data_IF_000799796815
#
_entry.id   IF_000799796815
#
_cell.length_a   1.000
_cell.length_b   1.000
_cell.length_c   1.000
_cell.angle_alpha   90.00
_cell.angle_beta   90.00
_cell.angle_gamma   90.00
#
_symmetry.space_group_name_H-M   'P 1'
#
loop_
_entity.id
_entity.type
_entity.pdbx_description
1 polymer ?
#
# COMPACT_ATOMS: atom_id res chain seq x y z
N UNK A 1 -69.33 56.18 -39.86
CA UNK A 1 -70.70 56.68 -39.64
C UNK A 1 -70.99 58.12 -39.27
N UNK A 2 -71.69 58.77 -40.12
CA UNK A 2 -72.43 60.07 -40.12
C UNK A 2 -73.60 59.80 -40.42
N UNK A 3 -74.21 60.17 -39.35
CA UNK A 3 -76.27 60.15 -39.68
C UNK A 3 -76.08 61.85 -39.50
N UNK A 4 -76.91 62.37 -40.49
CA UNK A 4 -77.97 63.68 -40.66
C UNK A 4 -78.87 63.88 -39.81
N UNK A 5 -78.57 64.84 -39.34
CA UNK A 5 -80.03 65.13 -38.55
C UNK A 5 -80.45 66.86 -38.85
N UNK A 6 -81.81 67.40 -39.26
CA UNK A 6 -81.87 68.49 -39.90
C UNK A 6 -82.67 69.18 -38.23
N UNK A 7 -82.55 70.09 -37.99
CA UNK A 7 -83.28 71.30 -37.43
C UNK A 7 -82.96 72.38 -37.36
N UNK A 8 -84.56 73.29 -37.07
CA UNK A 8 -84.47 75.12 -37.63
C UNK A 8 -83.91 75.82 -36.20
N UNK A 9 -83.58 75.31 -34.81
CA UNK A 9 -83.03 75.97 -34.06
C UNK A 9 -82.68 75.30 -32.79
N UNK A 10 -81.84 74.63 -32.67
CA UNK A 10 -81.43 74.22 -31.50
C UNK A 10 -79.72 73.74 -31.27
N UNK A 11 -79.11 74.64 -30.22
CA UNK A 11 -77.30 74.41 -30.20
C UNK A 11 -76.77 72.66 -30.00
N UNK A 12 -75.96 72.63 -30.69
CA UNK A 12 -75.29 71.15 -30.86
C UNK A 12 -74.66 70.42 -30.03
N UNK A 13 -74.79 71.28 -28.72
CA UNK A 13 -74.09 70.70 -27.00
C UNK A 13 -75.18 70.05 -27.04
N UNK A 14 -76.45 70.83 -26.89
CA UNK A 14 -78.09 69.95 -26.17
C UNK A 14 -78.71 68.72 -26.82
N UNK A 15 -78.26 68.79 -28.06
CA UNK A 15 -78.46 67.36 -28.92
C UNK A 15 -77.77 66.50 -28.58
N UNK A 16 -76.25 66.34 -28.36
CA UNK A 16 -75.50 65.58 -27.88
C UNK A 16 -75.85 64.96 -26.77
N UNK A 17 -75.89 65.67 -25.62
CA UNK A 17 -76.23 64.58 -24.52
C UNK A 17 -77.73 64.27 -24.33
N UNK A 18 -78.59 65.10 -25.46
CA UNK A 18 -79.98 64.16 -25.56
C UNK A 18 -79.48 62.89 -26.35
N UNK A 19 -79.32 62.66 -26.96
CA UNK A 19 -78.82 61.24 -27.78
C UNK A 19 -77.82 60.57 -27.07
N UNK A 20 -77.21 61.20 -26.13
CA UNK A 20 -76.37 60.13 -25.06
C UNK A 20 -77.32 59.59 -24.17
N UNK A 21 -78.16 60.63 -23.56
CA UNK A 21 -79.29 60.17 -22.16
C UNK A 21 -79.83 59.12 -23.09
N UNK A 22 -80.53 58.93 -24.33
CA UNK A 22 -81.63 57.95 -25.20
C UNK A 22 -80.42 56.35 -25.48
N UNK A 23 -79.27 56.66 -25.49
CA UNK A 23 -78.23 55.50 -25.63
C UNK A 23 -78.00 55.22 -26.81
N UNK A 24 -77.74 56.54 -27.84
CA UNK A 24 -77.50 56.41 -29.26
C UNK A 24 -76.01 56.98 -28.97
N UNK A 25 -75.60 57.01 -27.54
CA UNK A 25 -74.09 57.37 -27.90
C UNK A 25 -73.09 58.28 -28.99
N UNK A 26 -73.64 59.49 -29.59
CA UNK A 26 -72.70 60.27 -30.56
C UNK A 26 -71.50 60.40 -30.21
N UNK A 27 -70.36 60.70 -30.91
CA UNK A 27 -69.10 60.61 -30.77
C UNK A 27 -69.06 62.05 -30.89
N UNK A 28 -69.48 62.74 -32.15
CA UNK A 28 -69.57 64.36 -32.14
C UNK A 28 -71.13 64.65 -32.56
N UNK A 29 -72.06 66.13 -32.45
CA UNK A 29 -72.57 66.48 -33.24
C UNK A 29 -71.77 67.94 -32.90
N UNK A 30 -71.99 68.04 -35.04
CA UNK A 30 -71.79 69.11 -35.80
C UNK A 30 -72.54 70.04 -36.13
N UNK A 31 -73.08 71.17 -35.70
CA UNK A 31 -73.77 72.20 -36.25
C UNK A 31 -72.67 72.45 -37.57
N UNK A 32 -73.82 72.61 -38.65
CA UNK A 32 -72.99 73.32 -39.88
C UNK A 32 -73.57 74.54 -40.52
N UNK A 33 -72.22 74.95 -41.01
CA UNK A 33 -72.77 76.92 -40.83
C UNK A 33 -72.30 76.93 -41.89
N UNK A 34 -72.50 78.40 -42.72
CA UNK A 34 -72.57 78.91 -44.07
C UNK A 34 -72.22 80.52 -44.04
N UNK A 35 -71.85 81.40 -45.02
CA UNK A 35 -71.58 83.22 -44.70
C UNK A 35 -72.81 83.69 -44.21
N UNK A 36 -73.65 83.22 -44.45
CA UNK A 36 -75.18 83.63 -43.79
C UNK A 36 -75.80 83.31 -42.09
N UNK A 37 -74.52 82.23 -42.06
CA UNK A 37 -74.92 81.52 -40.41
C UNK A 37 -75.25 80.67 -40.00
N UNK A 38 -76.05 80.08 -39.24
CA UNK A 38 -76.35 78.48 -38.88
C UNK A 38 -77.05 77.92 -40.21
N UNK A 39 -76.81 76.65 -40.99
CA UNK A 39 -77.84 76.39 -41.61
C UNK A 39 -78.90 75.49 -41.40
N UNK A 40 -79.33 75.17 -40.42
CA UNK A 40 -80.36 74.49 -39.74
C UNK A 40 -80.05 72.81 -39.92
N UNK A 41 -78.66 72.71 -40.25
CA UNK A 41 -78.16 71.35 -40.43
C UNK A 41 -77.46 70.90 -39.68
N UNK A 42 -77.45 70.02 -38.81
CA UNK A 42 -76.51 68.91 -38.15
C UNK A 42 -75.98 68.27 -38.80
N UNK A 43 -74.50 67.71 -38.47
CA UNK A 43 -74.17 66.44 -38.56
C UNK A 43 -73.75 65.28 -36.94
N UNK A 44 -74.32 64.30 -36.86
CA UNK A 44 -73.72 63.68 -36.07
C UNK A 44 -73.07 62.63 -36.35
N UNK A 45 -71.81 62.34 -35.91
CA UNK A 45 -70.56 61.51 -36.15
C UNK A 45 -70.84 60.39 -34.94
N UNK A 46 -70.64 59.29 -35.52
CA UNK A 46 -70.18 57.96 -34.85
C UNK A 46 -68.91 57.58 -35.12
N UNK A 47 -68.22 56.56 -33.91
CA UNK A 47 -67.06 55.95 -34.44
C UNK A 47 -66.83 54.86 -34.95
N UNK A 48 -66.07 54.38 -35.47
CA UNK A 48 -65.81 54.32 -36.46
C UNK A 48 -65.55 51.98 -36.10
N UNK A 49 -66.45 52.02 -35.29
CA UNK A 49 -66.43 50.53 -34.83
C UNK A 49 -67.92 49.79 -35.15
N UNK A 50 -68.50 48.62 -34.94
CA UNK A 50 -69.49 47.69 -35.44
C UNK A 50 -70.69 48.60 -34.27
N UNK A 51 -70.16 48.63 -32.89
CA UNK A 51 -71.29 48.90 -32.15
C UNK A 51 -72.10 50.65 -32.80
N UNK A 52 -70.66 51.21 -33.11
CA UNK A 52 -71.00 52.51 -33.01
C UNK A 52 -71.80 52.98 -34.61
N UNK A 53 -71.78 51.79 -35.69
CA UNK A 53 -72.82 51.81 -36.57
C UNK A 53 -73.80 51.04 -36.20
N UNK A 54 -74.16 50.45 -35.56
CA UNK A 54 -75.40 49.93 -35.25
C UNK A 54 -75.85 51.13 -34.31
N UNK A 55 -75.56 52.17 -33.62
CA UNK A 55 -76.33 52.75 -33.10
C UNK A 55 -76.49 53.79 -33.85
N UNK A 56 -75.52 54.59 -34.81
CA UNK A 56 -76.45 55.25 -35.74
C UNK A 56 -77.95 54.51 -36.35
N UNK A 57 -77.60 53.25 -36.88
CA UNK A 57 -78.72 53.04 -37.35
C UNK A 57 -79.87 52.70 -36.83
N UNK A 58 -79.78 52.35 -35.37
CA UNK A 58 -80.83 52.61 -34.34
C UNK A 58 -81.61 53.58 -34.39
N UNK A 59 -80.65 54.59 -34.21
CA UNK A 59 -81.23 56.48 -34.20
C UNK A 59 -81.67 56.69 -35.67
N UNK A 60 -81.37 56.09 -36.96
CA UNK A 60 -82.45 56.34 -37.99
C UNK A 60 -84.07 55.59 -38.07
N UNK A 61 -84.25 54.36 -37.36
CA UNK A 61 -85.05 53.45 -36.96
C UNK A 61 -85.83 54.21 -35.62
N UNK A 62 -85.33 54.88 -34.92
CA UNK A 62 -86.07 55.96 -34.44
C UNK A 62 -86.81 57.31 -34.79
N UNK A 63 -85.64 57.45 -35.66
CA UNK A 63 -86.59 58.97 -36.48
C UNK A 63 -87.52 58.09 -37.43
N UNK A 64 -87.54 56.96 -38.37
CA UNK A 64 -88.51 56.35 -38.76
C UNK A 64 -89.58 56.36 -38.45
N UNK A 65 -89.46 55.44 -37.01
CA UNK A 65 -90.81 55.23 -36.09
C UNK A 65 -91.49 56.66 -35.69
N UNK A 66 -90.96 57.38 -35.77
CA UNK A 66 -91.73 58.86 -35.45
C UNK A 66 -92.09 60.22 -36.85
N UNK A 67 -92.15 59.05 -37.89
CA UNK A 67 -92.00 59.91 -39.31
C UNK A 67 -91.79 60.70 -39.62
N UNK A 68 -90.64 61.24 -38.92
CA UNK A 68 -89.50 62.15 -39.02
C UNK A 68 -88.33 62.11 -39.76
N UNK A 69 -88.23 61.12 -40.98
CA UNK A 69 -87.54 60.70 -42.40
C UNK A 69 -87.17 61.65 -43.25
N UNK A 70 -86.21 61.68 -44.18
CA UNK A 70 -86.19 62.27 -45.56
C UNK A 70 -87.22 62.98 -46.33
N UNK A 71 -88.05 61.38 -46.63
CA UNK A 71 -88.94 61.81 -47.30
C UNK A 71 -90.40 62.27 -46.52
N UNK A 72 -90.17 62.62 -45.93
CA UNK A 72 -91.40 63.01 -44.83
C UNK A 72 -90.98 65.11 -45.01
N UNK A 73 -89.33 65.01 -44.62
CA UNK A 73 -88.90 66.69 -44.58
C UNK A 73 -89.16 66.74 -45.90
N UNK A 74 -88.81 66.06 -47.27
CA UNK A 74 -89.12 66.76 -48.63
C UNK A 74 -90.62 66.97 -48.77
N UNK A 75 -91.55 66.42 -48.38
CA UNK A 75 -92.69 66.30 -48.60
C UNK A 75 -94.02 67.66 -48.25
N UNK A 76 -93.07 68.13 -46.75
CA UNK A 76 -94.11 69.57 -46.22
C UNK A 76 -93.60 70.46 -46.56
N UNK A 77 -94.69 71.16 -46.49
CA UNK A 77 -94.05 73.09 -46.89
C UNK A 77 -93.75 73.72 -45.84
N UNK A 78 -94.24 73.33 -44.46
CA UNK A 78 -93.92 73.65 -42.91
C UNK A 78 -93.58 72.91 -42.71
N UNK A 79 -92.22 73.19 -41.93
CA UNK A 79 -91.23 71.84 -41.43
C UNK A 79 -91.37 72.35 -40.03
N UNK A 80 -92.36 73.29 -38.84
CA UNK A 80 -92.06 73.27 -37.67
C UNK A 80 -90.81 73.06 -36.70
N UNK A 81 -90.92 72.72 -35.84
CA UNK A 81 -89.69 72.66 -34.80
C UNK A 81 -89.38 71.75 -34.47
N UNK A 82 -89.90 70.25 -35.12
CA UNK A 82 -89.21 68.97 -35.04
C UNK A 82 -87.67 68.60 -36.09
N UNK A 83 -87.39 67.48 -35.37
CA UNK A 83 -86.15 66.83 -35.60
C UNK A 83 -86.26 66.05 -37.18
N UNK A 84 -85.88 66.44 -37.80
CA UNK A 84 -85.79 65.31 -39.01
C UNK A 84 -84.19 64.80 -39.05
N UNK A 85 -83.98 62.91 -38.80
CA UNK A 85 -82.81 62.67 -39.47
C UNK A 85 -82.77 61.38 -39.86
N UNK A 86 -81.43 61.11 -40.68
CA UNK A 86 -81.55 59.62 -41.25
C UNK A 86 -80.34 59.86 -41.83
N UNK A 87 -80.00 58.28 -41.74
CA UNK A 87 -78.08 58.04 -42.17
C UNK A 87 -77.68 58.80 -43.35
N UNK A 88 -76.51 59.09 -43.80
CA UNK A 88 -76.07 59.86 -44.77
C UNK A 88 -75.82 58.83 -45.64
N UNK A 89 -76.58 58.62 -47.02
CA UNK A 89 -75.81 58.14 -47.96
C UNK A 89 -75.62 58.45 -49.37
N UNK A 90 -75.37 57.53 -50.19
CA UNK A 90 -74.54 58.00 -51.54
C UNK A 90 -75.45 59.52 -52.14
N UNK A 91 -76.43 59.70 -52.14
CA UNK A 91 -76.82 60.76 -52.43
C UNK A 91 -76.78 62.34 -51.64
N UNK A 92 -76.75 61.96 -49.94
CA UNK A 92 -76.53 63.03 -49.61
C UNK A 92 -74.60 63.18 -49.69
N UNK A 93 -74.07 62.22 -49.65
CA UNK A 93 -72.42 62.27 -50.41
C UNK A 93 -72.12 62.87 -51.36
N UNK A 94 -72.95 62.99 -52.17
CA UNK A 94 -72.85 63.45 -53.59
C UNK A 94 -73.61 64.64 -54.03
N UNK A 95 -74.17 65.26 -52.67
CA UNK A 95 -75.04 66.22 -53.14
C UNK A 95 -74.20 67.86 -53.47
N UNK A 96 -74.34 68.37 -54.02
CA UNK A 96 -73.44 69.86 -54.29
C UNK A 96 -74.50 70.59 -53.05
N UNK A 97 -73.96 70.53 -51.91
CA UNK A 97 -75.01 71.49 -50.56
C UNK A 97 -73.94 71.20 -49.74
N UNK A 98 -73.86 71.99 -48.67
CA UNK A 98 -73.15 71.84 -46.92
C UNK A 98 -72.80 70.80 -47.04
N UNK A 99 -74.29 70.08 -46.77
CA UNK A 99 -73.85 68.40 -46.32
C UNK A 99 -73.17 67.62 -47.20
N UNK A 100 -72.68 67.58 -48.13
CA UNK A 100 -72.00 66.91 -49.14
C UNK A 100 -70.46 67.32 -49.34
N UNK A 101 -70.38 68.32 -49.25
CA UNK A 101 -69.07 69.23 -49.02
C UNK A 101 -68.92 68.64 -47.63
N UNK A 102 -69.42 68.60 -46.77
CA UNK A 102 -68.89 68.55 -45.17
C UNK A 102 -68.31 66.69 -45.20
N UNK A 103 -69.71 66.09 -46.06
CA UNK A 103 -69.53 64.55 -46.03
C UNK A 103 -67.71 64.22 -46.42
N UNK A 104 -68.12 64.54 -47.82
CA UNK A 104 -66.13 64.19 -48.67
C UNK A 104 -65.32 64.94 -47.84
N UNK A 105 -65.50 65.57 -47.27
CA UNK A 105 -64.26 66.56 -46.21
C UNK A 105 -63.74 65.70 -44.80
N UNK A 106 -64.65 64.47 -44.47
CA UNK A 106 -64.44 64.17 -43.01
C UNK A 106 -64.48 62.68 -43.38
N UNK A 107 -64.62 61.98 -44.76
CA UNK A 107 -64.61 60.65 -44.86
C UNK A 107 -64.59 60.17 -46.54
N UNK A 108 -64.51 59.00 -46.60
CA UNK A 108 -65.05 58.39 -47.80
C UNK A 108 -66.35 57.14 -47.65
N UNK A 109 -67.18 57.38 -48.44
CA UNK A 109 -68.03 56.25 -48.67
C UNK A 109 -67.76 54.70 -48.80
N UNK A 110 -67.87 54.13 -48.22
CA UNK A 110 -67.93 52.70 -47.84
C UNK A 110 -69.40 52.00 -48.02
N UNK A 111 -69.15 50.66 -48.84
CA UNK A 111 -69.85 49.83 -48.50
C UNK A 111 -70.06 48.79 -47.06
N UNK A 112 -70.80 48.30 -46.82
CA UNK A 112 -70.89 47.18 -45.79
C UNK A 112 -70.10 46.42 -46.04
N UNK A 113 -69.97 45.78 -47.31
CA UNK A 113 -69.15 44.46 -48.13
C UNK A 113 -67.67 44.56 -47.77
N UNK A 114 -68.01 46.51 -48.56
CA UNK A 114 -65.87 46.97 -48.18
C UNK A 114 -65.55 46.66 -47.01
N UNK A 115 -66.15 46.73 -45.92
CA UNK A 115 -65.44 46.81 -44.42
C UNK A 115 -65.60 45.44 -44.10
N UNK A 116 -66.57 44.45 -44.20
CA UNK A 116 -66.04 43.11 -44.06
C UNK A 116 -64.98 42.74 -44.79
N UNK A 117 -65.18 43.09 -45.43
CA UNK A 117 -63.93 42.39 -46.65
C UNK A 117 -62.51 42.83 -46.21
N UNK A 118 -62.17 44.00 -45.29
CA UNK A 118 -61.13 44.83 -45.21
C UNK A 118 -60.87 43.72 -43.60
N UNK A 119 -62.17 43.56 -42.94
CA UNK A 119 -61.52 42.89 -41.68
C UNK A 119 -61.40 41.88 -42.07
N UNK A 120 -62.46 40.79 -42.54
CA UNK A 120 -61.86 39.25 -42.98
C UNK A 120 -60.05 39.17 -43.70
N UNK A 121 -59.81 40.20 -44.26
CA UNK A 121 -58.39 39.90 -44.53
C UNK A 121 -57.43 40.30 -43.61
N UNK A 122 -57.67 41.54 -42.84
CA UNK A 122 -57.09 41.72 -41.54
C UNK A 122 -56.90 40.77 -40.79
N UNK A 123 -57.87 40.06 -40.38
CA UNK A 123 -58.21 38.64 -39.68
C UNK A 123 -57.58 37.55 -40.49
N UNK A 124 -57.70 37.76 -41.56
CA UNK A 124 -57.40 36.23 -42.31
C UNK A 124 -54.97 36.47 -42.30
N UNK A 125 -54.81 37.57 -41.91
CA UNK A 125 -53.34 38.12 -42.26
C UNK A 125 -52.79 37.68 -40.78
N UNK A 126 -53.31 38.15 -39.68
CA UNK A 126 -53.22 37.90 -38.61
C UNK A 126 -53.07 36.63 -38.56
N UNK A 127 -53.94 35.69 -38.76
CA UNK A 127 -54.08 34.31 -38.24
C UNK A 127 -52.93 33.59 -39.14
N UNK A 128 -52.71 34.06 -40.36
CA UNK A 128 -51.65 33.16 -40.65
C UNK A 128 -50.13 33.94 -40.97
N UNK A 129 -49.78 34.90 -39.84
CA UNK A 129 -48.70 35.06 -39.69
C UNK A 129 -48.52 34.40 -38.01
N UNK A 130 -49.53 33.99 -37.27
CA UNK A 130 -49.70 33.56 -36.30
C UNK A 130 -49.86 31.98 -36.11
N UNK A 131 -50.01 31.42 -37.32
CA UNK A 131 -50.15 29.86 -37.86
C UNK A 131 -48.56 29.90 -38.36
N UNK A 132 -47.96 30.87 -39.10
CA UNK A 132 -46.46 30.72 -39.11
C UNK A 132 -45.82 30.47 -38.10
N UNK A 133 -45.66 31.74 -36.86
CA UNK A 133 -45.17 31.77 -35.69
C UNK A 133 -45.27 30.53 -34.88
N UNK A 134 -46.09 30.02 -35.01
CA UNK A 134 -46.30 28.86 -33.99
C UNK A 134 -45.99 27.63 -34.78
N UNK A 135 -45.47 27.44 -35.99
CA UNK A 135 -45.31 26.10 -37.00
C UNK A 135 -43.67 26.26 -36.66
N UNK A 136 -42.76 27.46 -36.90
CA UNK A 136 -41.71 27.73 -36.56
C UNK A 136 -41.29 27.41 -35.03
N UNK A 137 -42.49 28.08 -34.00
CA UNK A 137 -41.22 27.47 -33.01
C UNK A 137 -41.87 26.28 -32.46
N UNK A 138 -43.11 24.95 -32.82
CA UNK A 138 -42.85 23.81 -33.13
C UNK A 138 -41.85 23.46 -33.51
N UNK A 139 -41.36 23.55 -34.99
CA UNK A 139 -40.22 23.10 -35.45
C UNK A 139 -38.71 23.45 -34.58
N UNK A 140 -38.69 24.46 -34.01
CA UNK A 140 -37.71 24.71 -33.44
C UNK A 140 -37.73 24.02 -31.78
N UNK A 141 -38.85 23.59 -31.35
CA UNK A 141 -38.91 23.01 -30.17
C UNK A 141 -38.42 21.13 -30.44
N UNK A 142 -39.91 21.02 -31.23
CA UNK A 142 -38.78 19.46 -31.74
C UNK A 142 -37.08 18.87 -32.10
N UNK A 143 -36.53 20.38 -32.45
CA UNK A 143 -34.76 19.98 -32.83
C UNK A 143 -34.59 20.32 -31.27
N UNK A 144 -34.97 21.09 -30.53
CA UNK A 144 -34.10 21.02 -29.34
C UNK A 144 -34.45 19.57 -28.85
N UNK A 145 -35.63 19.21 -28.54
CA UNK A 145 -36.35 18.27 -28.00
C UNK A 145 -34.60 17.06 -28.71
N UNK A 146 -34.94 16.58 -30.02
CA UNK A 146 -34.01 15.93 -30.37
C UNK A 146 -32.49 15.85 -29.62
N UNK A 147 -32.29 17.60 -30.09
CA UNK A 147 -30.56 17.42 -29.35
C UNK A 147 -30.33 17.37 -27.99
N UNK A 148 -31.39 17.45 -26.97
CA UNK A 148 -31.80 17.20 -25.67
C UNK A 148 -31.23 15.57 -25.66
N UNK A 149 -31.95 14.70 -26.26
CA UNK A 149 -31.84 13.53 -26.52
C UNK A 149 -30.82 12.90 -27.02
N UNK A 150 -30.24 13.08 -28.23
CA UNK A 150 -29.05 13.12 -28.78
C UNK A 150 -27.46 13.23 -27.16
N UNK A 151 -27.68 14.41 -26.82
CA UNK A 151 -26.71 14.58 -26.04
C UNK A 151 -27.19 14.04 -24.44
N UNK A 152 -28.29 13.49 -23.81
CA UNK A 152 -28.49 12.21 -23.31
C UNK A 152 -27.98 11.19 -23.28
N UNK A 153 -28.10 10.48 -24.69
CA UNK A 153 -27.11 9.26 -24.96
C UNK A 153 -26.01 9.31 -25.32
N UNK A 154 -25.50 10.25 -25.89
CA UNK A 154 -24.24 10.75 -25.62
C UNK A 154 -23.34 10.58 -23.70
N UNK A 155 -24.05 11.41 -23.39
CA UNK A 155 -23.45 11.29 -21.43
C UNK A 155 -23.72 9.87 -21.30
N UNK A 156 -24.82 9.35 -21.44
CA UNK A 156 -24.82 7.57 -20.54
C UNK A 156 -23.77 6.99 -20.94
N UNK A 157 -23.30 7.08 -22.32
CA UNK A 157 -22.56 6.10 -23.03
C UNK A 157 -21.05 6.88 -22.29
N UNK A 158 -20.76 7.85 -22.10
CA UNK A 158 -19.45 8.28 -21.09
C UNK A 158 -19.34 7.56 -20.14
N UNK A 159 -20.82 8.19 -19.78
CA UNK A 159 -21.02 7.47 -18.04
C UNK A 159 -20.18 5.54 -17.45
N UNK A 160 -21.21 4.97 -18.89
CA UNK A 160 -21.19 3.61 -18.89
C UNK A 160 -19.35 3.21 -19.13
N UNK A 161 -18.46 4.03 -20.17
CA UNK A 161 -17.35 3.90 -20.43
C UNK A 161 -16.61 4.22 -19.35
N UNK A 162 -16.69 4.93 -18.71
CA UNK A 162 -16.35 5.79 -17.10
C UNK A 162 -16.59 4.57 -16.30
N UNK A 163 -16.94 3.94 -15.86
CA UNK A 163 -17.77 3.42 -14.99
C UNK A 163 -16.75 1.78 -15.53
N UNK A 164 -16.96 1.63 -16.80
CA UNK A 164 -16.35 -0.11 -17.41
C UNK A 164 -15.06 -0.26 -16.98
N UNK A 165 -13.98 1.37 -17.10
CA UNK A 165 -12.71 1.84 -16.63
C UNK A 165 -12.65 1.65 -15.48
N UNK A 166 -13.36 2.22 -14.69
CA UNK A 166 -13.35 2.50 -13.07
C UNK A 166 -13.13 0.90 -12.76
N UNK A 167 -14.48 0.30 -12.96
CA UNK A 167 -13.93 -1.10 -12.43
C UNK A 167 -12.70 -2.09 -12.95
N UNK A 168 -12.32 -2.18 -14.27
CA UNK A 168 -11.83 -2.58 -14.90
C UNK A 168 -10.19 -2.20 -14.04
N UNK A 169 -9.56 -0.66 -13.48
CA UNK A 169 -8.65 -0.33 -12.69
C UNK A 169 -8.96 -0.82 -11.51
N UNK A 170 -9.71 -0.67 -10.78
CA UNK A 170 -9.69 -1.21 -9.57
C UNK A 170 -9.62 -3.07 -9.44
N UNK A 171 -10.42 -3.77 -9.96
CA UNK A 171 -9.79 -5.11 -10.20
C UNK A 171 -8.52 -5.30 -10.27
N UNK A 172 -7.69 -4.50 -11.59
CA UNK A 172 -6.05 -4.67 -11.73
C UNK A 172 -5.34 -4.27 -10.42
N UNK A 173 -5.56 -3.49 -9.77
CA UNK A 173 -5.21 -2.99 -8.69
C UNK A 173 -5.47 -3.71 -7.69
N UNK A 174 -5.98 -4.29 -7.39
CA UNK A 174 -6.84 -5.85 -6.39
C UNK A 174 -5.94 -6.82 -7.06
N UNK A 175 -5.91 -7.37 -8.12
CA UNK A 175 -5.22 -8.57 -8.73
C UNK A 175 -3.28 -7.89 -8.48
N UNK A 176 -2.90 -6.88 -8.47
CA UNK A 176 -1.22 -6.46 -8.06
C UNK A 176 -1.42 -6.59 -6.57
N UNK A 177 -1.85 -5.46 -5.85
CA UNK A 177 -1.92 -6.09 -4.31
C UNK A 177 -1.83 -7.49 -3.93
N UNK A 178 -3.03 -8.70 -4.31
CA UNK A 178 -2.77 -9.99 -3.95
C UNK A 178 -1.78 -10.78 -4.41
N UNK A 179 -1.02 -10.13 -5.61
CA UNK A 179 -0.22 -10.86 -6.33
C UNK A 179 1.48 -10.32 -5.54
N UNK A 180 1.41 -9.44 -4.94
CA UNK A 180 2.54 -8.70 -4.09
C UNK A 180 2.29 -9.52 -2.88
N UNK A 181 1.49 -9.66 -2.27
CA UNK A 181 1.22 -9.77 -0.91
C UNK A 181 1.63 -11.43 -0.97
N UNK A 182 1.06 -12.35 -2.02
CA UNK A 182 1.51 -14.05 -2.25
C UNK A 182 3.03 -13.99 -2.61
N UNK A 183 3.60 -12.91 -3.33
CA UNK A 183 5.44 -12.81 -3.64
C UNK A 183 5.83 -12.93 -2.47
N UNK A 184 6.00 -11.61 -1.49
CA UNK A 184 6.16 -11.10 -0.02
C UNK A 184 6.20 -12.41 0.72
N UNK A 185 4.93 -13.52 0.74
CA UNK A 185 4.98 -14.40 1.66
C UNK A 185 5.63 -15.34 1.28
N UNK A 186 5.88 -15.48 0.17
CA UNK A 186 6.76 -16.34 -0.80
C UNK A 186 8.24 -16.22 0.29
N UNK A 187 8.73 -15.19 -0.17
CA UNK A 187 10.25 -14.71 -0.05
C UNK A 187 10.19 -14.86 1.60
N UNK A 188 9.11 -14.29 3.04
CA UNK A 188 9.27 -14.49 4.01
C UNK A 188 9.31 -15.89 4.36
N UNK A 189 8.44 -17.10 3.92
CA UNK A 189 8.70 -18.60 3.77
C UNK A 189 10.04 -18.28 3.55
N UNK A 190 10.46 -18.68 2.52
CA UNK A 190 11.79 -18.66 1.78
C UNK A 190 13.00 -18.53 3.18
N UNK A 191 12.71 -17.36 3.36
CA UNK A 191 13.79 -16.63 4.31
C UNK A 191 13.72 -17.23 5.88
N UNK A 192 12.65 -17.32 5.85
CA UNK A 192 12.73 -18.20 7.93
C UNK A 192 13.00 -19.74 7.69
N UNK A 193 12.96 -20.43 6.30
CA UNK A 193 13.66 -21.77 6.23
C UNK A 193 14.91 -21.44 5.92
N UNK A 194 15.77 -20.58 5.33
CA UNK A 194 17.26 -20.43 5.64
C UNK A 194 17.57 -19.91 6.57
N UNK A 195 16.79 -18.96 7.44
CA UNK A 195 17.28 -19.05 8.62
C UNK A 195 17.38 -20.27 9.51
N UNK A 196 16.26 -21.08 9.48
CA UNK A 196 16.03 -22.41 10.20
C UNK A 196 17.99 -23.18 9.91
N UNK A 197 18.09 -23.48 8.59
CA UNK A 197 19.13 -23.90 7.90
C UNK A 197 20.37 -23.85 8.67
N UNK A 198 20.69 -22.30 8.52
CA UNK A 198 21.55 -21.44 9.11
C UNK A 198 21.77 -21.77 10.61
N UNK A 199 20.94 -21.96 11.12
CA UNK A 199 20.93 -21.92 12.62
C UNK A 199 21.11 -23.64 13.13
N UNK A 200 20.87 -24.59 12.11
CA UNK A 200 21.02 -25.95 12.53
C UNK A 200 22.82 -26.22 12.14
N UNK A 201 22.91 -25.29 11.39
CA UNK A 201 24.91 -25.44 10.69
C UNK A 201 25.44 -24.70 11.62
N UNK A 202 25.18 -24.01 12.60
CA UNK A 202 25.96 -23.24 13.57
C UNK A 202 25.83 -23.91 14.65
N UNK A 203 24.50 -24.77 15.06
CA UNK A 203 24.71 -25.44 16.18
C UNK A 203 25.91 -27.01 15.85
N UNK A 204 25.17 -27.48 14.71
CA UNK A 204 26.60 -28.54 14.27
C UNK A 204 28.26 -27.88 14.48
N UNK A 205 28.42 -26.47 13.69
CA UNK A 205 29.90 -26.16 14.04
C UNK A 205 30.31 -25.92 15.16
N UNK A 206 29.20 -25.64 16.47
CA UNK A 206 29.65 -25.18 17.60
C UNK A 206 29.86 -26.54 18.61
N UNK A 207 29.39 -27.22 17.71
CA UNK A 207 29.32 -29.14 18.58
C UNK A 207 30.99 -29.85 18.05
N UNK A 208 30.77 -29.24 17.18
CA UNK A 208 32.59 -29.49 16.34
C UNK A 208 33.44 -28.84 16.86
N UNK A 209 33.30 -27.88 17.29
CA UNK A 209 34.39 -26.84 18.26
C UNK A 209 34.74 -27.51 18.97
N UNK A 210 33.63 -27.59 19.96
CA UNK A 210 33.95 -28.44 21.27
C UNK A 210 34.71 -29.63 21.18
N UNK A 211 33.95 -30.48 20.37
CA UNK A 211 34.53 -31.99 20.08
C UNK A 211 36.31 -31.95 19.98
N UNK A 212 36.92 -30.51 18.87
CA UNK A 212 38.33 -30.71 18.01
C UNK A 212 39.09 -29.67 20.14
N UNK A 213 38.35 -28.80 20.80
CA UNK A 213 39.08 -28.57 21.84
C UNK A 213 39.59 -29.83 22.76
N UNK A 214 38.24 -30.75 22.81
CA UNK A 214 38.29 -31.90 23.67
C UNK A 214 39.49 -32.65 23.25
N UNK A 215 39.83 -32.56 21.90
CA UNK A 215 40.75 -33.48 21.28
C UNK A 215 41.99 -32.99 21.29
N UNK A 216 42.41 -31.48 21.03
CA UNK A 216 43.30 -30.81 21.21
C UNK A 216 43.71 -31.29 22.72
N UNK A 217 43.21 -30.53 23.78
CA UNK A 217 43.31 -31.28 25.14
C UNK A 217 43.82 -32.60 25.40
N UNK A 218 43.19 -32.95 25.12
CA UNK A 218 43.83 -34.93 24.91
C UNK A 218 45.13 -34.96 24.71
N UNK A 219 45.57 -34.30 23.08
CA UNK A 219 46.77 -34.45 22.95
C UNK A 219 47.88 -33.96 23.12
N UNK A 220 47.32 -32.87 24.00
CA UNK A 220 48.48 -31.83 24.67
C UNK A 220 49.19 -32.77 25.88
N UNK A 221 47.49 -33.54 26.60
CA UNK A 221 47.86 -34.09 27.34
C UNK A 221 48.51 -35.25 27.35
N UNK A 222 48.67 -36.17 26.12
CA UNK A 222 49.74 -37.33 25.68
C UNK A 222 50.88 -37.02 25.51
N UNK A 223 50.92 -35.58 24.83
CA UNK A 223 52.50 -35.26 24.49
C UNK A 223 52.65 -35.29 25.81
N UNK A 224 52.65 -33.95 26.85
CA UNK A 224 53.32 -34.08 27.96
C UNK A 224 53.14 -35.29 28.59
N UNK A 225 52.46 -36.42 29.22
CA UNK A 225 53.07 -37.85 29.48
C UNK A 225 54.04 -38.49 28.86
N UNK A 226 54.24 -38.57 27.46
CA UNK A 226 55.72 -38.39 26.70
C UNK A 226 56.88 -38.21 27.11
N UNK A 227 56.46 -36.55 27.02
CA UNK A 227 57.97 -35.99 27.62
C UNK A 227 58.13 -36.59 28.90
N UNK A 228 57.66 -36.54 30.03
CA UNK A 228 57.60 -37.10 31.07
C UNK A 228 58.27 -38.25 31.08
N UNK A 229 58.10 -39.14 30.30
CA UNK A 229 58.32 -40.59 30.39
C UNK A 229 59.95 -40.75 30.08
N UNK A 230 60.06 -39.53 28.39
CA UNK A 230 61.53 -39.33 28.20
C UNK A 230 62.19 -38.88 28.92
N UNK A 231 62.20 -38.18 30.20
CA UNK A 231 62.62 -37.49 30.83
C UNK A 231 63.13 -38.22 32.23
N UNK A 232 61.84 -39.02 32.90
CA UNK A 232 61.96 -40.86 33.72
C UNK A 232 62.92 -41.50 32.82
N UNK A 233 63.20 -41.86 31.47
CA UNK A 233 63.73 -42.48 30.94
C UNK A 233 65.41 -42.11 30.84
N UNK A 234 65.45 -41.15 30.66
CA UNK A 234 66.92 -40.51 30.76
C UNK A 234 67.75 -40.32 31.63
N UNK A 235 66.74 -40.17 32.90
CA UNK A 235 67.41 -40.17 34.22
C UNK A 235 67.60 -41.44 34.74
N UNK A 236 66.59 -42.82 34.32
CA UNK A 236 67.16 -43.75 34.64
C UNK A 236 68.38 -44.39 33.93
N UNK A 237 68.78 -43.94 32.78
CA UNK A 237 70.05 -44.28 31.81
C UNK A 237 70.86 -44.10 32.53
N UNK A 238 71.25 -42.60 32.97
CA UNK A 238 72.02 -41.81 33.57
C UNK A 238 72.40 -42.63 35.04
N UNK A 239 71.43 -42.85 35.52
CA UNK A 239 71.58 -43.76 37.06
C UNK A 239 71.93 -45.14 36.29
N UNK A 240 71.98 -45.79 35.07
CA UNK A 240 72.60 -46.94 35.19
C UNK A 240 74.00 -46.67 34.61
N UNK A 241 74.51 -45.72 33.87
CA UNK A 241 75.50 -45.34 33.38
C UNK A 241 76.57 -45.44 34.76
N UNK A 242 75.73 -44.46 35.89
CA UNK A 242 76.56 -43.94 37.24
C UNK A 242 77.02 -45.73 37.53
N UNK A 243 75.85 -46.52 37.82
CA UNK A 243 75.92 -47.98 38.32
C UNK A 243 77.17 -48.99 37.43
N UNK A 244 77.28 -48.73 36.25
CA UNK A 244 77.80 -49.15 35.32
C UNK A 244 79.31 -48.73 35.54
N UNK A 245 79.83 -47.43 36.00
CA UNK A 245 80.93 -47.19 36.68
C UNK A 245 81.05 -47.04 37.93
N UNK A 246 80.39 -47.75 38.88
CA UNK A 246 80.77 -47.97 40.47
C UNK A 246 80.89 -49.44 39.97
N UNK A 247 79.92 -49.97 39.59
CA UNK A 247 80.98 -51.80 39.59
C UNK A 247 81.67 -51.75 38.61
N UNK A 248 82.60 -51.29 37.94
CA UNK A 248 83.51 -51.58 37.14
C UNK A 248 84.96 -50.59 38.07
N UNK A 249 84.67 -49.75 39.10
CA UNK A 249 85.47 -49.14 40.15
C UNK A 249 85.57 -50.63 41.18
N UNK A 250 84.69 -51.01 41.34
CA UNK A 250 84.48 -52.40 42.44
C UNK A 250 85.34 -53.59 41.98
N UNK A 251 84.85 -53.87 40.64
CA UNK A 251 85.67 -55.33 39.99
C UNK A 251 87.43 -54.72 39.57
N UNK A 252 87.45 -53.38 39.42
CA UNK A 252 88.88 -52.70 39.50
C UNK A 252 89.44 -53.33 41.65
N UNK A 253 88.62 -52.60 42.75
CA UNK A 253 88.97 -52.89 43.33
C UNK A 253 89.68 -54.57 44.12
N UNK A 254 88.26 -55.39 43.57
CA UNK A 254 88.49 -56.58 43.95
C UNK A 254 89.80 -57.51 43.46
N UNK A 255 89.78 -57.19 41.60
CA UNK A 255 91.11 -57.47 40.97
C UNK A 255 92.64 -57.04 42.13
N UNK A 256 92.51 -55.85 42.68
CA UNK A 256 93.58 -55.34 43.12
C UNK A 256 94.13 -56.10 44.52
N UNK A 257 92.67 -56.38 45.25
CA UNK A 257 92.33 -56.82 46.37
C UNK A 257 92.99 -58.87 45.93
N UNK A 258 92.68 -59.44 44.96
CA UNK A 258 92.87 -60.79 44.75
C UNK A 258 94.52 -60.82 44.48
N UNK A 259 94.82 -59.91 43.74
CA UNK A 259 96.72 -59.64 43.28
C UNK A 259 97.42 -59.39 44.58
N UNK A 260 96.57 -59.05 45.50
CA UNK A 260 97.37 -58.88 46.99
C UNK A 260 97.49 -59.74 47.83
N UNK A 261 96.16 -61.09 48.06
CA UNK A 261 96.16 -62.71 48.29
C UNK A 261 97.17 -63.06 47.43
N UNK A 262 97.45 -63.07 46.26
CA UNK A 262 98.15 -64.12 45.64
C UNK A 262 99.21 -63.54 46.16
N UNK A 263 99.90 -62.26 46.19
CA UNK A 263 101.35 -62.38 46.93
C UNK A 263 101.57 -62.70 48.35
N UNK A 264 100.66 -62.25 49.15
CA UNK A 264 100.67 -62.68 50.23
C UNK A 264 100.60 -64.34 50.44
N UNK A 265 100.37 -65.20 49.78
CA UNK A 265 100.12 -66.46 49.38
C UNK A 265 101.36 -66.78 49.01
N UNK A 266 101.78 -66.07 47.67
CA UNK A 266 103.43 -66.49 47.77
C UNK A 266 104.66 -66.15 48.57
N UNK A 267 103.99 -64.77 49.59
CA UNK A 267 104.91 -64.70 50.28
C UNK A 267 105.13 -65.64 51.31
N UNK A 268 103.67 -66.23 52.45
CA UNK A 268 103.53 -67.23 53.46
C UNK A 268 104.37 -69.04 52.63
N UNK A 269 104.09 -68.92 51.22
CA UNK A 269 104.73 -70.39 50.55
C UNK A 269 106.37 -70.00 50.66
N UNK A 270 106.86 -68.98 50.34
CA UNK A 270 108.41 -68.89 50.54
C UNK A 270 108.96 -68.55 51.97
N UNK A 271 108.11 -68.30 53.05
CA UNK A 271 108.23 -68.62 54.34
C UNK A 271 108.70 -69.31 54.90
N UNK A 272 107.26 -70.53 54.64
CA UNK A 272 107.14 -72.05 54.65
C UNK A 272 108.61 -72.80 54.14
N UNK A 273 108.62 -72.43 52.57
CA UNK A 273 110.28 -73.43 52.24
C UNK A 273 111.64 -72.65 53.11
N UNK A 274 111.70 -71.83 53.38
CA UNK A 274 112.99 -71.28 54.47
C UNK A 274 112.71 -72.48 55.99
N UNK A 275 111.38 -72.43 56.84
CA UNK A 275 111.48 -72.61 57.98
C UNK A 275 111.52 -74.51 57.49
N UNK A 276 110.81 -74.99 56.50
CA UNK A 276 111.23 -76.23 56.21
C UNK A 276 112.83 -76.78 56.00
N UNK A 277 113.27 -75.96 54.98
CA UNK A 277 114.96 -76.10 55.01
C UNK A 277 115.76 -75.60 56.52
N UNK A 278 115.53 -74.93 57.27
CA UNK A 278 115.69 -74.75 58.70
C UNK A 278 115.44 -75.87 59.00
N UNK A 279 114.67 -76.73 59.23
CA UNK A 279 114.86 -78.01 60.40
C UNK A 279 115.10 -79.27 59.69
N UNK A 280 115.58 -79.63 58.46
CA UNK A 280 116.06 -80.48 57.82
C UNK A 280 117.70 -81.30 58.73
N UNK A 281 118.40 -80.64 58.75
CA UNK A 281 119.26 -80.67 59.50
C UNK A 281 119.13 -81.21 61.26
N UNK A 282 118.01 -80.56 61.51
CA UNK A 282 118.11 -80.96 62.71
C UNK A 282 117.73 -82.34 62.91
N UNK A 283 116.42 -82.50 62.22
CA UNK A 283 115.78 -83.86 61.98
C UNK A 283 116.70 -85.09 61.34
N UNK A 284 117.98 -85.11 60.94
CA UNK A 284 118.86 -85.67 60.60
C UNK A 284 119.81 -86.12 62.05
N UNK A 285 120.00 -85.37 63.18
CA UNK A 285 121.15 -85.60 64.10
C UNK A 285 120.10 -86.20 65.15
N UNK A 286 118.85 -86.00 65.27
CA UNK A 286 118.29 -86.75 66.26
C UNK A 286 118.08 -87.89 65.96
N UNK A 287 117.97 -88.82 64.74
CA UNK A 287 118.02 -89.99 64.18
C UNK A 287 119.24 -90.94 63.93
N UNK A 288 120.53 -90.15 64.11
CA UNK A 288 121.73 -90.77 64.57
C UNK A 288 122.15 -90.96 65.93
N UNK A 289 121.49 -90.08 66.80
CA UNK A 289 121.81 -90.28 68.46
C UNK A 289 120.95 -91.45 68.78
N UNK A 290 119.52 -91.85 68.55
CA UNK A 290 118.91 -92.88 68.33
C UNK A 290 119.84 -94.45 68.39
N UNK A 291 120.26 -94.20 67.40
CA UNK A 291 121.18 -95.26 66.63
C UNK A 291 122.39 -95.63 68.05
N UNK A 292 122.96 -94.86 68.23
CA UNK A 292 124.05 -94.89 69.34
C UNK A 292 123.49 -95.22 70.74
N UNK A 293 122.16 -95.25 71.21
CA UNK A 293 121.52 -95.62 72.49
C UNK A 293 121.37 -96.90 71.79
N UNK A 294 121.02 -97.15 71.14
CA UNK A 294 120.49 -98.63 71.07
C UNK A 294 121.80 -99.63 70.75
N UNK A 295 122.69 -99.42 70.46
CA UNK A 295 124.29 -100.02 70.38
C UNK A 295 124.86 -100.24 72.04
N UNK A 296 124.71 -99.11 72.59
CA UNK A 296 125.07 -98.69 73.98
C UNK A 296 124.29 -99.78 74.88
N UNK A 297 123.00 -100.02 74.77
CA UNK A 297 122.13 -101.08 75.23
C UNK A 297 122.39 -102.69 75.30
N UNK A 298 123.52 -102.91 73.52
CA UNK A 298 123.36 -104.35 73.69
C UNK A 298 124.58 -104.67 74.37
N UNK A 299 125.78 -104.03 74.64
CA UNK A 299 126.69 -104.24 75.24
C UNK A 299 126.58 -104.29 76.99
N UNK A 300 125.82 -103.96 77.62
CA UNK A 300 125.79 -103.97 78.65
C UNK A 300 124.66 -105.13 79.39
N UNK A 301 123.79 -105.85 78.36
CA UNK A 301 123.36 -107.22 78.48
C UNK A 301 124.47 -108.17 78.40
N UNK A 302 125.93 -108.58 77.87
CA UNK A 302 126.86 -109.62 77.79
C UNK A 302 127.48 -109.40 78.89
N UNK A 303 127.58 -108.24 79.74
CA UNK A 303 128.54 -108.46 80.82
C UNK A 303 128.04 -109.03 82.37
N UNK A 304 126.85 -108.94 82.46
CA UNK A 304 126.12 -108.94 83.47
C UNK A 304 125.67 -110.87 83.92
N UNK A 305 125.93 -111.43 82.81
CA UNK A 305 125.76 -112.98 83.02
C UNK A 305 126.88 -114.03 83.39
N UNK A 306 128.40 -112.85 82.80
CA UNK A 306 129.64 -113.84 83.38
C UNK A 306 130.43 -113.68 84.89
N UNK A 307 129.15 -113.15 85.81
CA UNK A 307 129.91 -112.80 86.85
C UNK A 307 129.84 -113.20 88.97
N UNK A 308 129.02 -114.26 88.59
CA UNK A 308 128.36 -114.86 90.11
C UNK A 308 127.99 -116.09 89.64
N UNK A 309 129.08 -116.83 89.64
CA UNK A 309 129.45 -118.18 90.33
C UNK A 309 130.63 -118.81 91.09
N UNK A 310 130.64 -117.94 92.66
CA UNK A 310 131.41 -118.27 93.55
C UNK A 310 131.79 -117.49 94.96
N UNK A 311 131.54 -118.17 96.07
CA UNK A 311 131.29 -117.61 97.32
C UNK A 311 130.26 -116.78 98.04
N UNK A 312 129.50 -117.06 99.14
CA UNK A 312 130.02 -118.19 100.02
C UNK A 312 129.00 -118.50 101.57
N UNK A 313 128.61 -119.56 101.77
CA UNK A 313 127.48 -119.97 102.78
C UNK A 313 127.60 -119.41 104.37
N UNK A 314 126.75 -119.40 105.44
CA UNK A 314 126.44 -119.63 106.14
C UNK A 314 125.76 -118.43 107.36
N UNK A 315 125.15 -118.68 108.48
CA UNK A 315 123.68 -119.55 108.50
C UNK A 315 122.72 -118.17 109.31
N UNK A 316 121.23 -118.58 109.39
CA UNK A 316 120.29 -119.23 110.34
C UNK A 316 119.91 -117.89 110.97
N UNK A 317 118.17 -118.11 110.72
CA UNK A 317 117.51 -117.37 111.98
C UNK A 317 116.41 -116.04 112.18
N UNK A 318 115.34 -115.84 111.77
CA UNK A 318 114.55 -114.81 112.27
C UNK A 318 114.36 -113.43 111.97
N UNK A 319 113.39 -113.45 111.14
CA UNK A 319 112.32 -112.96 111.34
C UNK A 319 111.58 -111.59 112.01
N UNK A 320 111.16 -110.30 111.30
CA UNK A 320 109.68 -110.07 111.34
C UNK A 320 109.28 -110.11 109.97
#
# INVERSE_FOLDING_TARGET
VSLLIFQSNLSGSNLREQLTKQGFNPWRVIPLWNYRGHSGKIIVEFTRDWPAFHNAISLEKYFKAEHFVRSEWYSREHHGSQLYGWVAREDDYEANDIVGEHLRKIGDLKTLNDIEDEDARKTSKLVSNLSSVIEVKKSNYEEMERKVEEKSDSLRKVIETKEKLTNTYDEELKMMHLNTQINLQKILCTHEKLRLDLESQWKELELHGKELERREAQSEGERMKLIGEREQNAAKNDAIDMAIMEEKEAAESCLRLIEQDKFYDFFLGLKSYELIYAFKPISKLIQALELEVQQSKGLLQVRTLSAYSLKLKLPNLHRA
#
